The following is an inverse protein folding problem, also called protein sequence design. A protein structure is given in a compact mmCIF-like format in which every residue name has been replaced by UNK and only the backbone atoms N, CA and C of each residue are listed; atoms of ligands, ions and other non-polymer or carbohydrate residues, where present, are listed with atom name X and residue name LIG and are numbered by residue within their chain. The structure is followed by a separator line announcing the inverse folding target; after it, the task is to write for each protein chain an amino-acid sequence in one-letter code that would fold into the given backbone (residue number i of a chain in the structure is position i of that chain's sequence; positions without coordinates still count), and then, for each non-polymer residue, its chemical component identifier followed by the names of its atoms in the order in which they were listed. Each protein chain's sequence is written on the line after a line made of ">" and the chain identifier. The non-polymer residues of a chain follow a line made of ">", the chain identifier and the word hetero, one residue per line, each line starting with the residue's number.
data_IF_496036287967
#
_entry.id   IF_496036287967
#
_cell.length_a   1.000
_cell.length_b   1.000
_cell.length_c   1.000
_cell.angle_alpha   90.00
_cell.angle_beta   90.00
_cell.angle_gamma   90.00
#
_symmetry.space_group_name_H-M   'P 1'
#
loop_
_entity.id
_entity.type
_entity.pdbx_description
1 polymer ?
#
# COMPACT_ATOMS: atom_id res chain seq x y z
N UNK A 1 -2.76 7.30 -6.87
CA UNK A 1 -2.44 7.73 -5.80
C UNK A 1 -2.02 6.51 -5.52
N UNK A 2 -1.25 6.28 -5.21
CA UNK A 2 -0.17 5.45 -4.53
C UNK A 2 0.05 4.94 -2.80
N UNK A 3 -0.40 3.89 -2.06
CA UNK A 3 -0.09 3.93 -1.15
C UNK A 3 1.05 2.68 -0.63
N UNK A 4 1.54 3.23 -0.17
CA UNK A 4 3.09 2.01 0.26
C UNK A 4 3.02 1.06 1.16
N UNK A 5 2.99 -0.26 1.24
CA UNK A 5 3.19 -1.27 1.77
C UNK A 5 5.04 -1.72 2.76
N UNK A 6 4.71 -1.52 4.27
CA UNK A 6 6.03 -1.67 4.72
C UNK A 6 6.72 -2.74 4.23
N UNK A 7 6.51 -3.54 3.81
CA UNK A 7 7.34 -5.08 2.60
C UNK A 7 8.02 -4.41 1.93
N UNK A 8 7.51 -3.73 0.93
CA UNK A 8 8.56 -2.80 0.04
C UNK A 8 9.64 -1.83 0.72
N UNK A 9 9.31 -0.94 1.44
CA UNK A 9 10.21 -0.86 2.03
C UNK A 9 11.55 -1.18 2.81
N UNK A 10 11.27 -2.28 3.53
CA UNK A 10 12.28 -3.36 3.95
C UNK A 10 12.68 -3.91 3.37
N UNK A 11 12.15 -5.03 1.82
CA UNK A 11 12.75 -4.99 0.76
C UNK A 11 14.00 -4.00 -0.08
N UNK A 12 13.39 -2.60 -0.21
CA UNK A 12 14.79 -1.87 -0.47
C UNK A 12 15.62 -1.34 0.57
N UNK A 13 15.42 -2.11 1.72
CA UNK A 13 16.84 -1.81 2.88
C UNK A 13 17.69 -3.07 3.56
N UNK A 14 17.11 -4.42 2.62
CA UNK A 14 17.64 -5.61 2.80
C UNK A 14 18.39 -6.25 1.45
N UNK A 15 19.78 -6.04 1.31
CA UNK A 15 20.76 -6.10 0.39
C UNK A 15 20.57 -7.86 0.08
N UNK A 16 20.28 -8.16 0.86
CA UNK A 16 20.11 -10.13 0.49
C UNK A 16 18.91 -10.72 0.21
N UNK A 17 17.93 -9.81 0.51
CA UNK A 17 16.57 -10.18 -0.24
C UNK A 17 16.37 -10.37 -1.53
N UNK A 18 16.12 -11.21 -2.13
CA UNK A 18 15.64 -11.43 -3.72
C UNK A 18 15.17 -10.52 -4.28
N UNK A 19 14.27 -9.82 -3.28
CA UNK A 19 13.23 -8.48 -3.80
C UNK A 19 13.90 -7.17 -3.59
N UNK A 20 15.16 -7.45 -3.47
CA UNK A 20 16.29 -5.71 -2.75
C UNK A 20 16.34 -5.10 -3.85
N UNK A 21 17.06 -5.38 -5.31
CA UNK A 21 17.10 -4.36 -6.50
C UNK A 21 15.86 -3.84 -6.76
N UNK A 22 14.48 -4.51 -6.83
CA UNK A 22 13.54 -3.82 -7.96
C UNK A 22 12.89 -3.47 -6.69
N UNK A 23 12.54 -3.78 -5.49
CA UNK A 23 11.75 -2.83 -4.59
C UNK A 23 12.51 -1.31 -4.64
N UNK A 24 13.86 -1.14 -4.33
CA UNK A 24 14.60 0.06 -4.55
C UNK A 24 14.57 0.73 -5.21
N UNK A 25 14.85 -0.26 -7.03
CA UNK A 25 14.40 0.95 -7.99
C UNK A 25 13.30 1.36 -8.56
N UNK A 26 12.16 0.35 -7.38
CA UNK A 26 10.91 0.80 -7.79
C UNK A 26 10.39 2.17 -6.76
N UNK A 27 10.81 1.91 -5.37
CA UNK A 27 10.51 3.19 -4.97
C UNK A 27 11.13 4.20 -5.41
N UNK A 28 12.63 3.91 -6.02
CA UNK A 28 13.45 5.79 -6.21
C UNK A 28 12.35 6.30 -7.21
N UNK A 29 11.91 5.48 -8.47
CA UNK A 29 11.37 5.90 -9.40
C UNK A 29 9.82 6.56 -9.08
N UNK A 30 9.00 5.57 -7.81
CA UNK A 30 7.92 6.46 -7.45
C UNK A 30 7.94 7.80 -6.82
N UNK A 31 9.18 7.85 -6.15
CA UNK A 31 9.52 8.81 -5.43
C UNK A 31 9.98 10.13 -6.20
N UNK A 32 10.47 9.70 -7.16
CA UNK A 32 10.98 10.95 -8.48
C UNK A 32 10.36 11.08 -9.59
N UNK A 33 8.94 10.32 -9.88
CA UNK A 33 7.52 10.62 -10.47
C UNK A 33 6.83 12.12 -10.14
N UNK A 34 5.77 11.58 -10.98
CA UNK A 34 4.71 12.82 -11.02
C UNK A 34 3.85 12.03 -10.16
N UNK A 35 3.84 10.68 -9.63
CA UNK A 35 2.09 10.37 -8.51
C UNK A 35 2.38 10.59 -7.27
N UNK A 36 1.15 10.90 -6.41
CA UNK A 36 1.29 11.08 -5.22
C UNK A 36 1.77 9.48 -4.65
N UNK A 37 2.62 9.55 -3.68
CA UNK A 37 3.04 8.52 -3.09
C UNK A 37 2.84 8.68 -1.93
N UNK A 38 2.09 8.21 -1.06
CA UNK A 38 1.94 8.14 0.18
C UNK A 38 2.61 7.23 1.48
N UNK A 39 2.05 7.04 2.31
CA UNK A 39 2.78 6.60 3.55
C UNK A 39 1.76 6.25 4.56
N UNK A 40 1.50 5.49 5.10
CA UNK A 40 0.39 5.47 6.51
C UNK A 40 2.09 5.03 7.59
N UNK A 41 1.09 5.74 8.71
CA UNK A 41 2.10 5.04 10.01
C UNK A 41 1.76 3.85 10.14
N UNK A 42 1.24 3.18 10.07
CA UNK A 42 1.15 1.55 10.43
C UNK A 42 2.67 1.09 9.53
N UNK A 43 2.84 1.37 8.17
CA UNK A 43 3.78 1.16 7.34
C UNK A 43 4.95 1.46 7.50
N UNK A 44 5.08 2.61 8.34
CA UNK A 44 6.21 3.32 8.60
C UNK A 44 7.07 2.91 9.80
N UNK A 45 5.99 2.39 10.58
CA UNK A 45 6.25 1.90 12.28
C UNK A 45 6.59 0.20 12.08
N UNK A 46 5.87 0.14 11.43
CA UNK A 46 6.08 -1.66 11.17
C UNK A 46 7.69 -1.62 9.82
N UNK A 47 8.61 -0.50 9.37
CA UNK A 47 9.71 -0.49 9.14
C UNK A 47 10.81 -0.30 9.76
N UNK A 48 10.48 1.25 10.38
CA UNK A 48 11.34 1.31 11.79
C UNK A 48 11.16 -0.11 12.63
N UNK A 49 10.35 -0.57 13.29
CA UNK A 49 10.56 -1.77 14.22
C UNK A 49 11.12 -3.22 13.29
N UNK A 50 10.93 -3.38 12.40
CA UNK A 50 11.63 -4.70 11.74
C UNK A 50 13.22 -4.65 11.36
N UNK A 51 13.44 -2.99 10.60
CA UNK A 51 14.45 -3.36 10.01
C UNK A 51 15.28 -2.40 11.46
N UNK A 52 15.46 -2.32 12.27
CA UNK A 52 16.12 -1.76 13.59
C UNK A 52 16.07 -3.30 14.65
N UNK A 53 15.52 -4.96 14.09
CA UNK A 53 15.43 -5.71 14.76
C UNK A 53 16.99 -6.61 14.20
N UNK A 54 17.37 -6.91 15.24
CA UNK A 54 18.50 -8.00 14.73
C UNK A 54 17.92 -9.40 14.74
N UNK A 55 16.43 -9.59 14.69
CA UNK A 55 16.00 -11.13 14.93
C UNK A 55 15.73 -11.13 12.99
N UNK A 56 15.31 -10.40 12.41
CA UNK A 56 15.04 -9.96 11.24
C UNK A 56 15.83 -9.28 9.96
N UNK A 57 17.02 -9.01 10.23
CA UNK A 57 18.07 -8.19 9.50
C UNK A 57 18.89 -8.85 10.12
N UNK A 58 20.56 -9.51 9.93
CA UNK A 58 21.12 -9.88 9.81
C UNK A 58 22.51 -8.43 10.19
N UNK A 59 22.25 -7.54 9.55
CA UNK A 59 22.62 -6.02 9.49
C UNK A 59 21.77 -5.40 10.12
N UNK A 60 21.13 -4.51 11.30
CA UNK A 60 19.93 -4.13 11.28
C UNK A 60 20.39 -2.34 11.36
N UNK A 61 19.20 -1.91 11.34
CA UNK A 61 19.76 -0.12 11.27
C UNK A 61 19.55 -0.14 12.59
N UNK A 62 20.66 1.01 12.76
CA UNK A 62 20.47 2.20 14.09
C UNK A 62 19.09 2.77 14.14
N UNK A 63 17.92 3.10 14.82
CA UNK A 63 17.11 4.09 14.83
C UNK A 63 17.78 5.53 14.53
N UNK A 64 18.27 5.95 14.17
CA UNK A 64 18.95 7.21 13.58
C UNK A 64 18.80 6.70 12.33
N UNK A 65 18.99 5.75 11.87
CA UNK A 65 19.15 5.51 10.18
C UNK A 65 18.03 5.01 9.89
N UNK A 66 17.31 4.12 10.36
CA UNK A 66 15.58 4.01 10.05
C UNK A 66 15.32 5.15 9.82
N UNK A 67 15.26 6.04 11.31
CA UNK A 67 14.78 7.35 11.05
C UNK A 67 14.89 8.35 9.89
N UNK A 68 16.13 8.35 9.75
CA UNK A 68 16.63 9.37 8.68
C UNK A 68 16.40 8.51 7.18
N UNK A 69 15.58 7.27 6.70
CA UNK A 69 15.43 6.82 6.16
C UNK A 69 13.90 7.39 5.54
N UNK A 70 13.39 7.09 6.61
CA UNK A 70 11.66 7.75 6.57
C UNK A 70 11.49 9.13 6.14
N UNK A 71 12.53 10.08 7.13
CA UNK A 71 12.61 11.66 7.27
C UNK A 71 12.95 11.56 4.92
N UNK A 72 13.82 10.92 4.55
CA UNK A 72 14.58 11.12 3.24
C UNK A 72 12.82 11.40 2.24
N UNK A 73 12.41 9.81 2.36
CA UNK A 73 10.64 9.77 1.73
C UNK A 73 10.14 10.71 2.00
N UNK A 74 9.75 10.80 2.97
CA UNK A 74 8.31 12.29 3.44
C UNK A 74 9.56 13.46 3.02
N UNK A 75 10.57 14.00 2.48
CA UNK A 75 11.15 14.96 2.17
C UNK A 75 10.68 15.58 0.31
N UNK A 76 10.41 14.32 0.05
CA UNK A 76 10.00 14.05 -1.63
C UNK A 76 8.78 14.79 -1.91
N UNK A 77 9.02 15.76 -2.55
CA UNK A 77 7.46 16.49 -3.18
C UNK A 77 6.70 16.12 -3.52
N UNK A 78 6.33 14.64 -3.72
CA UNK A 78 5.06 13.80 -4.27
C UNK A 78 5.05 12.68 -2.91
N UNK A 79 5.52 12.62 -1.94
CA UNK A 79 5.14 12.41 -0.58
C UNK A 79 4.14 12.75 0.48
N UNK A 80 3.86 12.11 1.30
CA UNK A 80 2.44 12.37 1.96
C UNK A 80 2.80 11.28 3.16
N UNK A 81 1.78 11.63 4.18
CA UNK A 81 0.61 10.65 4.82
C UNK A 81 -0.60 10.41 4.50
N UNK A 82 -1.01 8.85 4.30
CA UNK A 82 -2.06 9.02 4.68
C UNK A 82 -2.81 8.51 6.28
N UNK A 83 -3.53 9.24 6.96
CA UNK A 83 -4.22 8.98 7.90
C UNK A 83 -5.58 7.93 7.84
N UNK A 84 -6.28 7.57 9.59
CA UNK A 84 -7.43 6.88 9.62
C UNK A 84 -8.43 8.51 9.39
N UNK A 85 -9.59 8.53 8.51
CA UNK A 85 -10.15 9.33 8.46
C UNK A 85 -11.46 9.29 9.35
N UNK A 86 -12.81 9.75 9.57
CA UNK A 86 -13.65 9.31 10.06
C UNK A 86 -14.59 8.17 9.56
N UNK A 87 -14.34 7.54 8.71
CA UNK A 87 -14.91 6.41 7.72
C UNK A 87 -14.17 5.13 8.07
N UNK A 88 -12.56 5.14 9.18
CA UNK A 88 -12.12 4.34 9.13
C UNK A 88 -12.38 3.34 10.25
N UNK A 89 -12.99 3.57 11.59
CA UNK A 89 -13.61 2.38 12.34
C UNK A 89 -14.14 1.42 11.55
N UNK A 90 -15.45 2.11 10.99
CA UNK A 90 -16.34 1.51 10.32
C UNK A 90 -15.75 0.26 9.20
N UNK A 91 -14.97 0.61 8.15
CA UNK A 91 -14.58 0.17 6.97
C UNK A 91 -13.52 -1.00 7.61
N UNK A 92 -12.34 -0.63 9.17
CA UNK A 92 -11.72 -1.57 9.51
C UNK A 92 -12.57 -2.61 10.01
N UNK A 93 -13.79 -2.19 10.58
CA UNK A 93 -14.88 -3.65 11.28
C UNK A 93 -14.87 -4.28 10.54
N UNK A 94 -15.91 -3.99 8.98
CA UNK A 94 -15.93 -4.59 7.62
C UNK A 94 -15.10 -5.66 7.67
N UNK A 95 -13.31 -5.13 7.32
CA UNK A 95 -12.60 -6.08 6.52
C UNK A 95 -12.00 -6.94 8.16
N UNK A 96 -12.20 -6.86 8.96
CA UNK A 96 -11.44 -7.87 10.02
C UNK A 96 -12.87 -9.27 9.78
N UNK A 97 -13.68 -8.80 9.38
CA UNK A 97 -15.38 -9.81 9.96
C UNK A 97 -14.95 -10.21 8.01
N UNK A 98 -14.98 -10.11 6.65
CA UNK A 98 -14.96 -10.27 5.73
C UNK A 98 -13.94 -10.65 5.57
N UNK A 99 -12.55 -10.30 5.65
CA UNK A 99 -11.51 -10.71 5.48
C UNK A 99 -10.94 -11.44 6.50
N UNK A 100 -11.58 -11.98 7.56
CA UNK A 100 -11.45 -12.92 8.90
C UNK A 100 -9.99 -12.34 9.10
N UNK A 101 -9.64 -11.54 9.26
CA UNK A 101 -8.36 -11.01 9.80
C UNK A 101 -8.68 -10.58 11.45
N UNK A 102 -7.23 -11.23 11.87
CA UNK A 102 -7.26 -11.17 13.53
C UNK A 102 -5.95 -11.71 13.68
N UNK A 103 -5.78 -11.54 14.71
CA UNK A 103 -3.83 -10.92 14.95
C UNK A 103 -3.10 -10.16 14.21
N UNK A 104 -1.84 -10.73 13.77
CA UNK A 104 -1.10 -9.63 13.19
C UNK A 104 -2.10 -9.45 11.75
N UNK A 105 -2.78 -10.21 11.03
CA UNK A 105 -3.62 -9.33 10.09
C UNK A 105 -4.60 -8.05 10.24
N UNK A 106 -4.97 -7.73 11.48
CA UNK A 106 -5.01 -6.80 11.91
C UNK A 106 -4.50 -5.19 11.49
N UNK A 107 -3.37 -5.11 11.37
CA UNK A 107 -2.40 -3.81 10.64
C UNK A 107 -2.60 -4.38 9.45
N UNK A 108 -3.01 -5.76 8.62
CA UNK A 108 -3.59 -5.17 6.87
C UNK A 108 -4.50 -5.05 6.47
N UNK A 109 -5.46 -5.46 7.79
CA UNK A 109 -6.94 -4.52 7.95
C UNK A 109 -6.73 -3.29 7.66
N UNK A 110 -5.67 -2.79 8.94
CA UNK A 110 -5.80 -1.88 9.08
C UNK A 110 -5.51 -0.44 7.98
N UNK A 111 -4.30 -1.13 7.26
CA UNK A 111 -3.48 -0.57 5.84
C UNK A 111 -4.81 -0.75 4.84
N UNK A 112 -5.25 -1.46 4.60
CA UNK A 112 -6.33 -1.47 3.34
C UNK A 112 -7.80 -0.91 3.40
N UNK A 113 -7.94 -0.38 5.13
CA UNK A 113 -9.25 -0.10 5.26
C UNK A 113 -8.63 2.00 4.78
N UNK A 114 -7.35 2.20 5.43
CA UNK A 114 -6.97 3.33 4.53
C UNK A 114 -6.79 3.47 2.93
N UNK A 115 -6.16 2.59 2.18
CA UNK A 115 -6.40 2.09 1.14
C UNK A 115 -7.70 2.86 0.51
N UNK A 116 -8.94 2.51 1.40
CA UNK A 116 -9.88 2.20 0.48
C UNK A 116 -10.84 3.39 0.59
N UNK A 117 -10.73 4.02 2.23
CA UNK A 117 -11.52 5.54 2.55
C UNK A 117 -10.69 6.57 1.84
N UNK A 118 -9.40 6.88 1.31
CA UNK A 118 -9.02 7.39 0.68
C UNK A 118 -8.71 7.21 -0.97
N UNK A 119 -9.28 6.12 -1.46
CA UNK A 119 -9.03 5.98 -2.88
C UNK A 119 -7.85 5.73 -3.35
N UNK A 120 -6.83 4.87 -2.71
CA UNK A 120 -5.60 4.92 -3.18
C UNK A 120 -5.45 3.07 -3.51
N UNK A 121 -4.43 3.43 -4.48
CA UNK A 121 -4.03 1.79 -4.80
C UNK A 121 -3.02 1.32 -3.59
N UNK A 122 -3.13 0.28 -3.12
CA UNK A 122 -2.37 -0.43 -2.25
C UNK A 122 -1.23 -1.17 -3.09
N UNK A 123 0.12 -0.77 -2.56
CA UNK A 123 1.34 -1.44 -3.39
C UNK A 123 2.13 -2.12 -2.38
N UNK A 124 2.38 -3.48 -2.81
CA UNK A 124 2.36 -4.53 -1.74
C UNK A 124 2.99 -6.14 -2.99
N UNK A 125 3.85 -6.49 -1.81
CA UNK A 125 3.94 -8.14 -2.72
C UNK A 125 3.32 -9.11 -1.59
N UNK A 126 2.71 -8.47 -1.12
CA UNK A 126 1.77 -9.76 0.02
C UNK A 126 0.44 -10.05 -0.61
N UNK A 127 0.22 -11.26 -1.12
CA UNK A 127 -0.56 -11.47 -1.47
C UNK A 127 -2.26 -12.00 -0.63
N UNK A 128 -1.96 -12.19 0.79
CA UNK A 128 -2.86 -11.64 1.85
C UNK A 128 -3.85 -10.67 1.71
N UNK A 129 -3.20 -9.53 1.14
CA UNK A 129 -4.28 -8.38 0.89
C UNK A 129 -5.30 -8.64 -0.42
N UNK A 130 -5.48 -9.58 -0.92
CA UNK A 130 -6.42 -10.29 -1.74
C UNK A 130 -7.68 -10.58 -0.89
N UNK A 131 -7.95 -10.88 0.11
CA UNK A 131 -8.70 -11.53 1.25
C UNK A 131 -9.73 -9.75 1.71
N UNK A 132 -8.90 -8.96 1.47
CA UNK A 132 -9.58 -7.61 1.63
C UNK A 132 -11.06 -6.88 0.69
N UNK A 133 -12.19 -7.29 0.79
CA UNK A 133 -13.20 -6.67 -0.75
C UNK A 133 -12.94 -5.08 -0.75
N UNK A 134 -13.17 -4.82 -2.01
CA UNK A 134 -13.06 -3.58 -2.13
C UNK A 134 -11.43 -2.65 -2.15
N UNK A 135 -10.60 -3.50 -2.03
CA UNK A 135 -8.85 -2.88 -1.94
C UNK A 135 -8.48 -2.91 -3.25
N UNK A 136 -8.20 -1.97 -4.12
CA UNK A 136 -7.39 -2.08 -5.10
C UNK A 136 -5.69 -2.00 -4.30
N UNK A 137 -5.20 -3.17 -5.19
CA UNK A 137 -4.02 -3.60 -4.81
C UNK A 137 -3.10 -3.88 -6.04
N UNK A 138 -1.92 -3.75 -6.18
CA UNK A 138 -0.86 -4.14 -7.26
C UNK A 138 0.48 -4.75 -6.53
N UNK A 139 0.92 -5.69 -7.04
CA UNK A 139 2.53 -6.42 -6.91
C UNK A 139 3.34 -5.08 -7.69
N UNK A 140 4.41 -3.85 -7.91
CA UNK A 140 4.93 -3.93 -8.43
C UNK A 140 6.23 -4.54 -9.23
N UNK A 141 6.49 -5.67 -8.13
CA UNK A 141 7.48 -5.98 -8.75
C UNK A 141 7.13 -7.15 -10.06
N UNK A 142 5.80 -7.94 -9.85
CA UNK A 142 5.50 -8.51 -10.74
C UNK A 142 5.91 -8.31 -12.30
N UNK A 143 6.51 -9.22 -12.97
CA UNK A 143 7.14 -8.21 -14.39
C UNK A 143 5.94 -8.34 -15.43
N UNK A 144 4.82 -9.11 -15.64
CA UNK A 144 3.81 -9.03 -16.30
C UNK A 144 2.88 -7.62 -15.73
N UNK A 145 2.65 -6.71 -14.77
CA UNK A 145 1.76 -6.19 -14.60
C UNK A 145 2.24 -4.71 -14.62
N UNK A 146 3.27 -4.18 -15.93
CA UNK A 146 2.79 -3.36 -16.95
C UNK A 146 2.22 -3.00 -18.28
N UNK A 147 1.61 -4.82 -18.77
CA UNK A 147 0.31 -4.70 -19.93
C UNK A 147 -0.95 -3.91 -19.49
N UNK A 148 -1.52 -3.90 -17.84
CA UNK A 148 -2.93 -3.77 -17.74
C UNK A 148 -3.16 -2.70 -17.21
N UNK A 149 -2.72 -1.32 -17.45
CA UNK A 149 -3.04 -0.12 -17.31
C UNK A 149 -3.84 0.53 -18.17
N UNK A 150 -4.78 0.05 -18.69
CA UNK A 150 -6.45 0.66 -19.25
C UNK A 150 -7.09 0.17 -19.77
N UNK A 151 -8.33 0.39 -18.97
CA UNK A 151 -9.59 0.19 -20.08
C UNK A 151 -10.63 -0.13 -18.79
N UNK A 152 -10.80 0.98 -17.97
CA UNK A 152 -12.30 1.02 -17.27
C UNK A 152 -13.12 1.26 -18.09
N UNK A 153 -13.42 0.21 -18.88
CA UNK A 153 -14.88 0.87 -19.87
C UNK A 153 -15.85 1.00 -19.11
N UNK A 154 -16.07 2.76 -19.04
CA UNK A 154 -16.95 3.51 -18.40
C UNK A 154 -18.40 2.70 -19.38
N UNK A 155 -19.17 1.70 -18.08
CA UNK A 155 -20.26 1.71 -18.34
C UNK A 155 -21.27 3.26 -18.66
N UNK A 156 -22.10 2.71 -20.07
CA UNK A 156 -22.81 4.51 -20.36
C UNK A 156 -23.54 3.94 -19.25
N UNK A 157 -24.52 5.22 -19.24
CA UNK A 157 -25.37 5.52 -18.23
C UNK A 157 -26.92 5.03 -18.55
N UNK A 158 -27.78 4.37 -17.65
CA UNK A 158 -28.75 3.66 -17.83
C UNK A 158 -29.58 4.50 -18.33
N UNK A 159 -30.27 4.20 -19.36
CA UNK A 159 -31.54 4.89 -20.26
C UNK A 159 -32.75 3.89 -19.69
N UNK A 160 -33.62 4.37 -18.71
CA UNK A 160 -35.16 4.22 -18.54
C UNK A 160 -35.46 4.04 -20.23
N UNK A 161 -36.52 2.41 -20.48
CA UNK A 161 -36.86 2.72 -21.51
C UNK A 161 -38.50 3.06 -21.37
N UNK A 162 -38.92 3.76 -21.86
CA UNK A 162 -39.85 4.92 -22.26
C UNK A 162 -40.90 3.91 -22.16
N UNK A 163 -42.06 3.38 -21.05
CA UNK A 163 -43.21 2.54 -21.43
C UNK A 163 -43.92 3.46 -22.51
N UNK A 164 -44.39 3.07 -23.23
CA UNK A 164 -45.31 3.01 -24.14
C UNK A 164 -46.76 3.05 -23.61
N UNK A 165 -47.89 3.94 -23.46
CA UNK A 165 -48.98 3.97 -23.27
C UNK A 165 -49.92 3.37 -24.34
N UNK A 166 -50.62 2.63 -24.53
CA UNK A 166 -51.72 2.33 -25.29
C UNK A 166 -53.07 2.75 -24.41
#
# INVERSE_FOLDING_TARGET
>A
MILVDANLLLYAYRPRAAQHGASRAWLESALSGSEFVRFAWVSLWAFLRISTSPRAFEHPLSSSEAAAAVKSWLDQPVAGILEPGERHLELLTRLLGEGQASGPLVMDAALAAIAIEHGATLYTTDRDFARFPGLDWINPLDTGARSASSVRERRPPYRPSRRRRT
#
